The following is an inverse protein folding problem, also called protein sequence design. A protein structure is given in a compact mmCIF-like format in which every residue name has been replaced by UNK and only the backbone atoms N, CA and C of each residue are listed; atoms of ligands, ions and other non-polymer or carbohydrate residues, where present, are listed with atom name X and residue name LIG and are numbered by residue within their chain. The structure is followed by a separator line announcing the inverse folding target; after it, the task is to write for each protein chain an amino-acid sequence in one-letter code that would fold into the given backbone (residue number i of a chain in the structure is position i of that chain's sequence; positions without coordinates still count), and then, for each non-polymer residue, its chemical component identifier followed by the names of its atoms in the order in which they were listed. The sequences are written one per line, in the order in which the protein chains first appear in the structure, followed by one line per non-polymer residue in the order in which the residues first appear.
data_IF_385237503124
#
_entry.id   IF_385237503124
#
_cell.length_a   1.000
_cell.length_b   1.000
_cell.length_c   1.000
_cell.angle_alpha   90.00
_cell.angle_beta   90.00
_cell.angle_gamma   90.00
#
_symmetry.space_group_name_H-M   'P 1'
#
loop_
_entity.id
_entity.type
_entity.pdbx_description
1 polymer ?
#
# COMPACT_ATOMS: atom_id res chain seq x y z
N UNK A 1 -0.33 4.15 29.70
CA UNK A 1 -1.40 4.72 29.71
C UNK A 1 -2.50 5.15 28.69
N UNK A 2 -1.10 6.39 28.37
CA UNK A 2 -1.72 7.34 27.63
C UNK A 2 -1.84 6.74 25.58
N UNK A 3 -0.81 6.22 25.25
CA UNK A 3 -1.14 5.46 23.90
C UNK A 3 -1.82 4.42 23.85
N UNK A 4 -2.36 3.42 24.62
CA UNK A 4 -3.22 2.16 24.85
C UNK A 4 -4.45 3.05 24.71
N UNK A 5 -4.89 4.45 25.08
CA UNK A 5 -6.03 5.18 24.67
C UNK A 5 -6.61 5.56 23.72
N UNK A 6 -5.16 6.18 22.95
CA UNK A 6 -5.17 6.30 21.80
C UNK A 6 -5.58 5.86 20.69
N UNK A 7 -4.76 4.34 20.61
CA UNK A 7 -4.97 3.39 19.89
C UNK A 7 -6.27 3.37 19.93
N UNK A 8 -7.15 2.60 21.13
CA UNK A 8 -8.70 2.36 20.84
C UNK A 8 -9.08 3.39 20.75
N UNK A 9 -8.77 4.48 20.62
CA UNK A 9 -9.33 5.20 19.94
C UNK A 9 -9.90 5.32 18.52
N UNK A 10 -8.54 5.24 18.19
CA UNK A 10 -8.27 5.37 16.31
C UNK A 10 -8.53 3.91 15.81
N UNK A 11 -8.66 2.98 16.69
CA UNK A 11 -9.22 1.29 16.35
C UNK A 11 -10.94 1.34 16.41
N UNK A 12 -11.72 2.27 17.03
CA UNK A 12 -13.10 2.55 17.27
C UNK A 12 -13.53 2.87 15.82
N UNK A 13 -12.39 4.23 15.92
CA UNK A 13 -13.28 5.11 14.61
C UNK A 13 -13.21 4.57 13.05
N UNK A 14 -11.78 3.37 13.12
CA UNK A 14 -11.37 2.45 11.99
C UNK A 14 -12.90 1.60 11.64
N UNK A 15 -13.38 1.31 12.85
CA UNK A 15 -15.12 0.00 12.90
C UNK A 15 -15.63 0.62 12.67
N UNK A 16 -16.08 2.14 12.88
CA UNK A 16 -17.01 2.95 12.75
C UNK A 16 -17.25 3.09 10.83
N UNK A 17 -16.32 3.23 10.56
CA UNK A 17 -15.55 3.55 8.62
C UNK A 17 -15.89 2.36 7.99
N UNK A 18 -15.50 1.24 8.89
CA UNK A 18 -16.18 -0.10 8.09
C UNK A 18 -17.63 -0.17 8.46
N UNK A 19 -18.48 -0.31 9.48
CA UNK A 19 -19.75 -0.37 9.26
C UNK A 19 -20.20 0.59 8.25
N UNK A 20 -19.72 1.68 8.40
CA UNK A 20 -20.55 2.51 7.18
C UNK A 20 -19.88 1.90 5.43
N UNK A 21 -18.66 0.80 5.55
CA UNK A 21 -18.86 1.01 4.24
C UNK A 21 -19.45 -0.71 3.70
N UNK A 22 -20.06 -1.55 4.95
CA UNK A 22 -20.62 -2.66 4.84
C UNK A 22 -21.97 -2.34 4.99
N UNK A 23 -22.64 -1.45 5.24
CA UNK A 23 -23.79 -0.67 5.06
C UNK A 23 -24.01 -0.23 4.02
N UNK A 24 -23.06 0.01 3.24
CA UNK A 24 -22.86 0.84 1.12
C UNK A 24 -22.65 -0.59 0.63
N UNK A 25 -22.07 -1.35 1.29
CA UNK A 25 -21.99 -3.25 -0.05
C UNK A 25 -20.81 -2.72 -0.49
N UNK A 26 -19.78 -2.21 -0.14
CA UNK A 26 -18.53 -1.51 -0.41
C UNK A 26 -17.52 -1.94 1.00
N UNK A 27 -17.54 -2.62 1.48
CA UNK A 27 -16.40 -3.08 2.86
C UNK A 27 -15.29 -4.22 2.19
N UNK A 28 -15.59 -5.16 1.03
CA UNK A 28 -14.56 -6.41 0.36
C UNK A 28 -15.06 -6.89 -0.62
N UNK A 29 -14.93 -5.63 -2.08
CA UNK A 29 -15.38 -5.90 -3.06
C UNK A 29 -14.38 -7.16 -3.27
N UNK A 30 -14.94 -8.40 -4.53
CA UNK A 30 -14.14 -9.51 -5.20
C UNK A 30 -14.07 -9.34 -6.34
N UNK A 31 -14.45 -7.76 -7.07
CA UNK A 31 -13.91 -7.51 -8.61
C UNK A 31 -13.41 -7.36 -8.94
N UNK A 32 -12.33 -6.85 -8.06
CA UNK A 32 -10.55 -6.13 -8.64
C UNK A 32 -9.69 -7.52 -8.84
N UNK A 33 -9.08 -7.29 -9.54
CA UNK A 33 -7.90 -8.34 -9.81
C UNK A 33 -6.84 -7.98 -10.50
N UNK A 34 -5.45 -8.16 -9.69
CA UNK A 34 -4.30 -8.08 -9.96
C UNK A 34 -3.92 -8.13 -10.91
N UNK A 35 -2.82 -7.33 -11.76
CA UNK A 35 -2.37 -8.14 -12.84
C UNK A 35 -1.07 -7.87 -12.63
N UNK A 36 -0.12 -7.14 -12.00
CA UNK A 36 1.08 -6.96 -11.66
C UNK A 36 1.51 -6.76 -10.42
N UNK A 37 2.74 -7.36 -10.15
CA UNK A 37 3.40 -6.97 -8.73
C UNK A 37 4.14 -5.55 -9.14
N UNK A 38 4.60 -4.89 -8.01
CA UNK A 38 5.41 -3.73 -7.51
C UNK A 38 6.54 -3.59 -8.73
N UNK A 39 7.62 -4.86 -7.74
CA UNK A 39 8.61 -5.59 -8.59
C UNK A 39 8.85 -5.39 -10.18
N UNK A 40 7.80 -6.47 -10.57
CA UNK A 40 7.62 -6.87 -11.40
C UNK A 40 7.14 -5.83 -12.65
N UNK A 41 6.89 -4.40 -12.24
CA UNK A 41 6.84 -2.96 -13.05
C UNK A 41 7.83 -2.30 -12.98
N UNK A 42 8.65 -2.65 -11.71
CA UNK A 42 9.88 -1.87 -11.40
C UNK A 42 11.31 -2.22 -12.46
N UNK A 43 11.12 -4.54 -12.38
CA UNK A 43 11.91 -4.32 -13.48
C UNK A 43 11.33 -4.31 -15.10
N UNK A 44 10.50 -4.07 -15.35
CA UNK A 44 10.07 -4.30 -17.03
C UNK A 44 10.43 -2.20 -17.06
N UNK A 45 10.17 -2.07 -16.06
CA UNK A 45 10.19 -0.30 -16.35
C UNK A 45 10.99 0.73 -15.71
N UNK A 46 11.61 0.11 -14.68
CA UNK A 46 13.10 0.98 -14.51
C UNK A 46 14.15 1.59 -15.17
N UNK A 47 14.77 0.54 -15.94
CA UNK A 47 14.97 1.73 -17.02
C UNK A 47 14.81 2.06 -18.49
N UNK A 48 13.42 2.63 -18.41
CA UNK A 48 12.91 3.34 -19.46
C UNK A 48 13.18 5.08 -19.13
N UNK A 49 13.27 5.99 -20.06
CA UNK A 49 13.10 7.17 -19.98
C UNK A 49 11.75 7.78 -19.39
N UNK A 50 11.65 8.81 -18.65
CA UNK A 50 10.30 9.55 -18.22
C UNK A 50 9.72 9.61 -20.09
N UNK A 51 10.23 10.07 -20.83
CA UNK A 51 9.57 10.18 -22.83
C UNK A 51 9.24 8.86 -23.29
N UNK A 52 10.24 7.77 -23.47
CA UNK A 52 9.82 6.69 -23.51
C UNK A 52 8.86 5.90 -22.51
N UNK A 53 8.12 6.29 -21.11
CA UNK A 53 7.21 5.34 -20.96
C UNK A 53 5.88 6.05 -21.51
N UNK A 54 5.95 7.76 -21.49
CA UNK A 54 5.38 9.01 -21.55
C UNK A 54 4.06 8.18 -23.36
N UNK A 55 5.12 7.73 -24.35
CA UNK A 55 4.98 7.73 -25.48
C UNK A 55 4.35 5.73 -25.57
N UNK A 56 4.87 5.32 -24.93
CA UNK A 56 4.15 3.90 -24.60
C UNK A 56 2.32 3.60 -23.56
N UNK A 57 2.62 4.11 -22.90
CA UNK A 57 1.28 4.53 -22.30
C UNK A 57 1.33 2.72 -21.96
N UNK A 58 2.09 2.76 -20.87
CA UNK A 58 2.02 0.96 -19.96
C UNK A 58 0.72 1.24 -19.26
N UNK A 59 0.17 0.13 -18.82
CA UNK A 59 -1.09 0.25 -18.05
C UNK A 59 -0.33 -0.47 -17.18
N UNK A 60 -0.46 -0.23 -15.73
CA UNK A 60 -0.61 -0.88 -14.14
C UNK A 60 -1.34 -1.27 -13.93
N UNK A 61 -2.05 -2.71 -13.03
CA UNK A 61 -2.63 -2.95 -12.45
C UNK A 61 -2.26 -3.44 -11.15
N UNK A 62 -2.12 -2.82 -10.10
CA UNK A 62 -1.53 -2.96 -8.80
C UNK A 62 -2.46 -3.34 -7.37
N UNK A 63 -2.76 -4.06 -6.60
CA UNK A 63 -2.99 -3.75 -5.14
C UNK A 63 -1.95 -4.35 -4.31
N UNK A 64 -1.80 -3.40 -3.42
CA UNK A 64 -0.90 -3.58 -1.94
C UNK A 64 -1.79 -2.70 -0.54
N UNK A 65 -0.80 -2.68 -0.21
CA UNK A 65 -1.16 -1.89 1.69
C UNK A 65 -0.34 -0.43 1.42
N UNK A 66 -1.35 0.41 2.10
CA UNK A 66 -1.24 1.81 2.03
C UNK A 66 0.01 2.11 3.16
N UNK A 67 1.43 2.16 2.88
CA UNK A 67 2.07 2.41 3.47
C UNK A 67 2.69 4.05 3.91
N UNK A 68 2.58 4.73 2.92
CA UNK A 68 2.81 6.15 2.71
C UNK A 68 1.60 7.04 2.09
N UNK A 69 1.28 7.65 2.94
CA UNK A 69 0.03 9.17 1.74
C UNK A 69 0.64 10.20 2.25
N UNK A 70 0.62 10.98 0.99
CA UNK A 70 1.34 12.68 1.10
C UNK A 70 -0.01 13.32 -0.07
N UNK A 71 -0.82 14.21 1.04
CA UNK A 71 -1.98 14.69 0.24
C UNK A 71 -1.18 16.25 0.15
N UNK A 72 -1.59 16.66 -1.47
CA UNK A 72 -0.73 18.00 -1.84
C UNK A 72 -2.14 18.23 -2.62
N UNK A 73 -3.01 19.16 -1.80
CA UNK A 73 -4.36 19.76 -2.80
C UNK A 73 -5.02 18.79 -3.30
N UNK A 74 -5.16 19.20 -4.76
CA UNK A 74 -6.37 18.35 -5.78
C UNK A 74 -4.80 16.93 -6.03
N UNK A 75 -3.93 17.03 -5.47
CA UNK A 75 -3.26 15.30 -5.70
C UNK A 75 -2.75 14.68 -4.47
N UNK A 76 -2.41 13.53 -4.58
CA UNK A 76 -1.94 12.59 -3.51
C UNK A 76 -0.59 11.58 -4.47
N UNK A 77 0.46 11.59 -3.37
CA UNK A 77 1.54 10.74 -3.83
C UNK A 77 1.26 9.91 -2.75
N UNK A 78 0.98 7.73 -3.07
CA UNK A 78 0.54 7.57 -1.65
C UNK A 78 1.83 5.74 -2.53
N UNK A 79 1.80 5.93 -1.59
CA UNK A 79 3.14 4.22 -1.52
C UNK A 79 2.04 3.04 -0.88
N UNK A 80 2.30 2.22 -2.17
CA UNK A 80 1.84 1.08 -1.89
C UNK A 80 2.70 -0.30 -1.21
N UNK A 81 2.15 -1.05 -1.01
CA UNK A 81 2.78 -2.05 -0.79
C UNK A 81 2.63 -3.39 -0.79
N UNK A 82 2.96 -4.29 -1.74
CA UNK A 82 3.08 -5.56 -1.91
C UNK A 82 3.59 -6.73 -1.13
N UNK A 83 3.74 -8.14 -1.25
CA UNK A 83 5.00 -9.00 -1.51
C UNK A 83 6.07 -9.08 -1.90
N UNK A 84 6.22 -8.47 -3.19
CA UNK A 84 7.31 -8.10 -3.79
C UNK A 84 7.69 -6.96 -3.80
N UNK A 85 7.32 -6.08 -3.44
CA UNK A 85 8.04 -4.15 -2.82
C UNK A 85 6.96 -3.46 -2.67
N UNK A 86 7.19 -2.22 -3.03
CA UNK A 86 7.05 -1.02 -3.24
C UNK A 86 6.92 -0.05 -4.38
N UNK A 87 5.45 0.41 -4.16
CA UNK A 87 5.05 1.58 -5.55
C UNK A 87 4.63 2.55 -5.41
N UNK A 88 4.83 3.83 -6.46
CA UNK A 88 4.09 4.57 -5.71
C UNK A 88 2.82 4.83 -6.31
N UNK A 89 1.84 5.67 -6.64
CA UNK A 89 0.39 6.00 -6.78
C UNK A 89 0.20 7.60 -6.87
N UNK A 90 0.32 7.90 -7.89
CA UNK A 90 0.07 9.51 -8.14
C UNK A 90 -1.43 9.52 -8.41
N UNK A 91 -2.30 10.52 -7.64
CA UNK A 91 -3.86 10.00 -7.51
C UNK A 91 -4.22 11.23 -7.55
N UNK A 92 -5.11 12.22 -8.83
CA UNK A 92 -5.44 13.42 -8.93
C UNK A 92 -7.12 13.47 -8.85
N UNK A 93 -7.51 14.63 -8.12
CA UNK A 93 -8.57 14.61 -7.93
C UNK A 93 -10.00 14.84 -8.94
N UNK A 94 -9.37 15.80 -9.81
CA UNK A 94 -10.03 15.33 -11.60
C UNK A 94 -10.15 13.97 -12.11
N UNK A 95 -9.51 13.17 -12.48
CA UNK A 95 -9.28 12.48 -12.67
C UNK A 95 -9.71 10.35 -12.26
N UNK A 96 -9.92 10.75 -10.82
CA UNK A 96 -10.14 9.71 -9.57
C UNK A 96 -11.83 9.91 -9.25
N UNK A 97 -13.12 9.22 -9.56
CA UNK A 97 -14.16 9.36 -9.55
C UNK A 97 -14.44 9.84 -7.91
N UNK A 98 -13.56 8.44 -6.78
CA UNK A 98 -13.92 8.52 -5.39
C UNK A 98 -12.75 9.11 -4.86
N UNK A 99 -11.92 10.29 -5.20
CA UNK A 99 -11.33 11.09 -4.34
C UNK A 99 -11.40 11.42 -3.45
N UNK A 100 -12.76 11.73 -3.23
CA UNK A 100 -13.33 12.09 -1.45
C UNK A 100 -13.16 10.80 -0.61
N UNK A 101 -14.20 10.27 -1.00
CA UNK A 101 -13.91 8.54 -0.52
C UNK A 101 -12.29 8.07 -0.21
N UNK A 102 -11.49 8.08 -0.78
CA UNK A 102 -9.96 8.22 -0.93
C UNK A 102 -9.26 9.19 0.52
N UNK A 103 -9.99 10.28 0.66
CA UNK A 103 -9.38 10.87 2.07
C UNK A 103 -9.49 10.27 3.35
N UNK A 104 -10.76 9.54 2.98
CA UNK A 104 -11.10 9.03 4.32
C UNK A 104 -10.31 7.77 4.82
N UNK A 105 -9.41 7.03 3.89
CA UNK A 105 -8.71 5.82 3.74
C UNK A 105 -7.27 5.80 4.59
N UNK A 106 -7.38 5.11 5.73
CA UNK A 106 -6.81 4.79 6.42
C UNK A 106 -5.08 4.36 5.96
N UNK A 107 -3.46 4.46 6.33
CA UNK A 107 -2.70 4.04 6.43
C UNK A 107 -2.61 2.75 7.12
N UNK A 108 -2.10 1.62 5.88
CA UNK A 108 -2.75 -0.09 6.17
C UNK A 108 -3.96 -0.59 5.77
N UNK A 109 -4.66 0.22 5.10
CA UNK A 109 -5.94 0.13 4.38
C UNK A 109 -5.53 -1.04 2.91
N UNK A 110 -6.13 -1.77 2.28
CA UNK A 110 -5.44 -2.00 1.22
C UNK A 110 -6.26 -1.66 -0.24
N UNK A 111 -5.58 -1.60 -0.77
CA UNK A 111 -6.48 -0.90 -2.27
C UNK A 111 -5.59 -1.45 -3.45
N UNK A 112 -6.99 -1.23 -4.56
CA UNK A 112 -6.31 -1.71 -5.99
C UNK A 112 -6.30 -0.62 -6.71
N UNK A 113 -4.97 -0.41 -7.28
CA UNK A 113 -5.07 0.93 -8.72
C UNK A 113 -4.76 0.17 -9.70
N UNK A 114 -5.63 0.94 -10.77
CA UNK A 114 -5.02 0.85 -12.29
C UNK A 114 -4.92 2.13 -12.76
N UNK A 115 -3.77 2.19 -13.42
CA UNK A 115 -3.46 3.42 -14.38
C UNK A 115 -2.48 3.23 -15.42
N UNK A 116 -1.73 4.29 -15.47
CA UNK A 116 -0.84 4.33 -16.57
C UNK A 116 0.76 4.52 -15.81
N UNK A 117 1.55 3.72 -15.86
CA UNK A 117 3.38 3.60 -15.60
C UNK A 117 4.24 4.84 -15.79
N UNK A 118 4.31 5.87 -15.15
CA UNK A 118 5.43 6.52 -15.71
C UNK A 118 6.30 7.22 -14.65
N UNK A 119 7.11 8.13 -14.90
CA UNK A 119 8.47 8.17 -14.26
C UNK A 119 8.45 9.79 -13.37
N UNK A 120 8.07 10.34 -11.95
CA UNK A 120 7.93 11.49 -11.85
C UNK A 120 9.50 12.40 -11.99
N UNK A 121 9.27 13.60 -11.87
CA UNK A 121 10.65 14.27 -12.12
C UNK A 121 12.13 14.13 -11.15
N UNK A 122 11.73 13.25 -10.29
CA UNK A 122 12.73 12.52 -9.16
C UNK A 122 13.21 11.33 -9.56
N UNK A 123 13.15 10.34 -10.88
CA UNK A 123 12.96 9.22 -11.24
C UNK A 123 12.22 8.29 -10.56
N UNK A 124 11.35 8.66 -10.17
CA UNK A 124 10.33 7.60 -9.24
C UNK A 124 9.17 6.66 -10.32
N UNK A 125 9.56 5.20 -10.20
CA UNK A 125 8.68 4.99 -11.32
C UNK A 125 7.16 4.50 -10.22
N UNK A 126 6.44 5.41 -11.10
CA UNK A 126 5.16 5.60 -10.49
C UNK A 126 3.89 5.30 -11.25
N UNK A 127 2.79 5.08 -10.83
CA UNK A 127 0.84 4.89 -11.06
C UNK A 127 0.28 6.25 -11.25
N UNK A 128 -0.01 6.71 -12.60
CA UNK A 128 -0.97 7.85 -12.64
C UNK A 128 -2.18 7.10 -12.51
N UNK A 129 -2.81 7.27 -11.41
CA UNK A 129 -4.20 6.37 -11.24
C UNK A 129 -5.39 7.06 -11.69
N UNK A 130 -5.96 6.51 -12.56
CA UNK A 130 -7.25 6.08 -13.70
C UNK A 130 -8.58 5.75 -12.27
N UNK A 131 -8.18 4.44 -11.73
CA UNK A 131 -9.21 3.70 -10.86
C UNK A 131 -8.79 3.51 -9.85
N UNK A 132 -9.38 3.84 -8.35
CA UNK A 132 -8.77 3.59 -7.27
C UNK A 132 -10.06 2.65 -6.62
N UNK A 133 -9.60 1.80 -5.96
CA UNK A 133 -10.99 0.89 -5.20
C UNK A 133 -10.05 0.74 -3.73
N UNK A 134 -11.21 0.81 -2.80
CA UNK A 134 -10.90 -0.31 -1.24
C UNK A 134 -10.86 -1.26 -1.39
N UNK A 135 -10.29 -2.23 -1.21
CA UNK A 135 -10.35 -3.51 -1.34
C UNK A 135 -10.53 -4.39 0.41
N UNK A 136 -9.70 -3.34 1.41
CA UNK A 136 -9.75 -3.84 2.89
C UNK A 136 -9.74 -3.43 3.74
N UNK A 137 -10.35 -2.74 4.66
CA UNK A 137 -9.92 -2.02 5.75
C UNK A 137 -8.85 -2.23 6.58
N UNK A 138 -8.24 -1.28 6.94
CA UNK A 138 -6.93 -1.99 8.01
C UNK A 138 -7.72 -1.32 9.19
N UNK A 139 -8.12 -2.30 10.57
CA UNK A 139 -8.33 -2.20 11.76
C UNK A 139 -7.55 -1.36 12.77
N UNK A 140 -5.89 -1.84 12.56
CA UNK A 140 -5.38 -1.46 13.89
C UNK A 140 -4.44 -0.77 12.91
N UNK A 141 -3.63 0.58 13.65
CA UNK A 141 -2.77 1.11 12.97
C UNK A 141 -1.56 0.42 12.92
N UNK A 142 -0.82 0.93 11.73
CA UNK A 142 0.47 0.60 11.48
C UNK A 142 1.65 1.18 12.82
N UNK A 143 2.69 0.58 13.31
CA UNK A 143 3.29 0.99 14.17
C UNK A 143 3.99 2.32 13.19
N UNK A 144 4.65 3.30 14.11
CA UNK A 144 5.45 4.67 13.42
C UNK A 144 6.37 4.64 12.56
N UNK A 145 6.30 5.18 11.57
CA UNK A 145 7.39 4.90 10.61
C UNK A 145 8.44 5.06 11.06
N UNK A 146 8.91 6.04 11.73
CA UNK A 146 10.16 6.72 12.11
C UNK A 146 11.22 5.99 13.63
N UNK A 147 10.01 5.24 14.24
CA UNK A 147 10.61 4.22 15.22
C UNK A 147 10.40 3.27 15.15
N UNK A 148 9.75 2.70 14.16
CA UNK A 148 9.57 1.21 14.19
C UNK A 148 8.87 0.51 15.13
N UNK A 149 9.19 -1.09 14.83
CA UNK A 149 9.39 -1.61 16.08
C UNK A 149 10.79 -2.05 17.08
N UNK A 150 11.01 -1.20 17.50
CA UNK A 150 12.11 -1.09 18.30
C UNK A 150 12.50 -2.01 19.36
N UNK A 151 11.31 -2.10 20.02
CA UNK A 151 11.24 -3.27 21.03
C UNK A 151 11.03 -4.33 20.65
N UNK A 152 12.61 -5.11 21.08
CA UNK A 152 12.45 -6.77 20.33
C UNK A 152 11.26 -7.44 21.15
N UNK A 153 10.84 -7.44 22.48
CA UNK A 153 9.38 -8.24 23.03
C UNK A 153 8.46 -8.39 22.16
N UNK A 154 7.93 -6.51 21.18
CA UNK A 154 6.99 -6.40 20.69
C UNK A 154 7.69 -7.13 19.07
N UNK A 155 8.49 -7.08 18.84
CA UNK A 155 9.29 -7.95 17.75
C UNK A 155 8.77 -9.11 17.59
N UNK A 156 8.96 -10.05 18.59
CA UNK A 156 8.47 -11.69 18.49
C UNK A 156 6.83 -11.61 18.89
N UNK A 157 6.36 -11.32 19.90
CA UNK A 157 4.81 -10.91 19.65
C UNK A 157 3.80 -11.24 18.97
N UNK A 158 4.50 -9.70 18.33
CA UNK A 158 3.61 -8.61 16.93
C UNK A 158 4.75 -9.53 15.64
N UNK A 159 4.94 -10.70 15.27
CA UNK A 159 5.65 -10.87 13.94
C UNK A 159 5.21 -10.43 13.13
N UNK A 160 4.21 -10.68 12.50
CA UNK A 160 3.29 -10.04 11.85
C UNK A 160 3.78 -8.49 11.16
N UNK A 161 3.80 -7.94 12.43
CA UNK A 161 3.95 -6.64 12.36
C UNK A 161 5.28 -6.31 12.18
N UNK A 162 6.20 -7.19 12.85
CA UNK A 162 7.64 -7.12 12.25
C UNK A 162 8.59 -6.86 11.18
N UNK A 163 7.70 -8.89 10.22
CA UNK A 163 7.56 -8.24 8.85
C UNK A 163 7.09 -7.57 7.70
N UNK A 164 6.33 -7.15 8.44
CA UNK A 164 5.34 -5.49 7.33
C UNK A 164 6.40 -4.86 7.59
N UNK A 165 6.84 -4.16 8.10
CA UNK A 165 7.61 -2.78 9.01
C UNK A 165 9.26 -2.99 8.42
N UNK A 166 9.74 -4.10 8.95
CA UNK A 166 11.47 -4.01 8.93
C UNK A 166 11.48 -4.97 7.70
N UNK A 167 12.36 -4.49 6.50
CA UNK A 167 12.43 -5.28 5.26
C UNK A 167 13.61 -6.29 5.86
N UNK A 168 14.68 -6.44 6.37
CA UNK A 168 16.11 -7.33 6.99
C UNK A 168 15.56 -8.58 7.36
N UNK A 169 13.75 -8.22 9.19
CA UNK A 169 13.27 -9.53 9.25
C UNK A 169 12.77 -10.58 8.31
N UNK A 170 11.90 -9.67 7.35
CA UNK A 170 11.39 -10.19 6.05
C UNK A 170 12.31 -11.37 5.20
N UNK A 171 13.12 -10.20 4.76
CA UNK A 171 14.65 -10.78 3.90
C UNK A 171 15.31 -12.23 4.73
N UNK A 172 15.45 -12.05 6.39
CA UNK A 172 15.99 -13.54 6.77
C UNK A 172 14.98 -14.61 6.76
N UNK A 173 13.23 -14.56 6.94
CA UNK A 173 12.72 -15.22 7.34
C UNK A 173 12.25 -15.92 5.24
N UNK A 174 12.00 -15.03 4.52
CA UNK A 174 12.33 -15.74 3.48
C UNK A 174 13.43 -16.42 2.97
N UNK A 175 14.00 -16.26 3.07
CA UNK A 175 15.43 -16.66 3.21
C UNK A 175 15.61 -18.28 3.61
N UNK A 176 15.12 -18.06 4.77
CA UNK A 176 15.34 -19.61 6.07
C UNK A 176 14.00 -20.63 5.25
N UNK A 177 12.89 -20.00 4.69
CA UNK A 177 11.86 -21.00 4.00
C UNK A 177 11.93 -21.29 3.16
N UNK A 178 12.83 -20.54 2.06
CA UNK A 178 13.19 -20.94 0.91
C UNK A 178 14.57 -22.15 0.87
N UNK A 179 14.88 -22.10 1.78
CA UNK A 179 16.79 -23.05 2.18
C UNK A 179 16.15 -24.39 2.78
N UNK A 180 14.77 -24.20 3.16
CA UNK A 180 14.10 -25.49 4.13
C UNK A 180 13.07 -26.39 3.19
N UNK A 181 13.22 -25.68 2.11
CA UNK A 181 12.37 -26.34 0.64
C UNK A 181 13.20 -26.74 -0.15
N UNK A 182 14.70 -26.16 -0.14
CA UNK A 182 15.89 -26.95 -1.04
C UNK A 182 16.89 -27.94 -0.37
N UNK A 183 16.36 -28.08 1.13
CA UNK A 183 17.15 -29.57 1.84
C UNK A 183 16.35 -31.25 2.02
N UNK A 184 15.01 -31.33 1.08
CA UNK A 184 14.27 -32.04 1.34
C UNK A 184 14.55 -32.56 -0.05
#
# INVERSE_FOLDING_TARGET
MSQDKEESHLIEERRKKLAELREANKAFPNDFKRKHLAQELKNEFDEFSKEELEKKKAKGVVAGRIMLRRMMGKASFTTIQDFSGRIQLYIRADEVTNYNEFKNYDLGDIVGAEGTVFKTNTGELSIHVKKLKLLTKSLRPLPEKHLGLTDTEIRYRKRYLDLLTNPESLEAVSYTHLRAHETV
#
